data_IF_468227389561
#
_entry.id   IF_468227389561
#
_cell.length_a   1.000
_cell.length_b   1.000
_cell.length_c   1.000
_cell.angle_alpha   90.00
_cell.angle_beta   90.00
_cell.angle_gamma   90.00
#
_symmetry.space_group_name_H-M   'P 1'
#
loop_
_entity.id
_entity.type
_entity.pdbx_description
1 polymer ?
#
# COMPACT_ATOMS: atom_id res chain seq x y z
N UNK A 1 -2.50 -18.97 13.03
CA UNK A 1 -2.65 -20.23 12.56
C UNK A 1 -3.43 -20.88 11.44
N UNK A 2 -3.13 -22.35 10.89
CA UNK A 2 -4.20 -22.26 10.07
C UNK A 2 -4.34 -23.74 9.77
N UNK A 3 -5.27 -24.10 9.55
CA UNK A 3 -6.14 -25.26 9.34
C UNK A 3 -6.79 -25.73 7.78
N UNK A 4 -6.71 -26.82 7.05
CA UNK A 4 -7.08 -27.29 5.71
C UNK A 4 -7.56 -28.49 5.61
N UNK A 5 -9.14 -28.74 5.36
CA UNK A 5 -9.80 -30.02 5.38
C UNK A 5 -9.24 -30.71 4.45
N UNK A 6 -9.21 -30.17 3.40
CA UNK A 6 -8.79 -30.78 2.36
C UNK A 6 -7.27 -31.33 1.96
N UNK A 7 -6.38 -31.29 2.94
CA UNK A 7 -4.97 -31.56 2.89
C UNK A 7 -4.59 -32.94 3.09
N UNK A 8 -4.04 -33.48 3.13
CA UNK A 8 -3.45 -35.27 2.72
C UNK A 8 -3.07 -34.99 4.28
N UNK A 9 -3.33 -34.42 5.27
CA UNK A 9 -3.03 -34.95 6.71
C UNK A 9 -3.65 -33.69 7.17
N UNK A 10 -5.04 -33.47 7.32
CA UNK A 10 -5.61 -32.38 7.97
C UNK A 10 -5.44 -32.14 9.42
N UNK A 11 -4.21 -30.64 9.48
CA UNK A 11 -3.92 -30.78 11.04
C UNK A 11 -4.20 -29.03 11.40
N UNK A 12 -4.06 -28.93 12.69
CA UNK A 12 -3.59 -27.29 12.74
C UNK A 12 -1.95 -26.85 12.07
N UNK A 13 -2.16 -26.11 11.65
CA UNK A 13 -0.39 -25.92 11.05
C UNK A 13 -0.47 -24.12 12.08
N UNK A 14 1.76 -23.80 12.14
CA UNK A 14 1.81 -22.67 12.21
C UNK A 14 1.35 -21.34 10.91
N UNK A 15 1.69 -20.23 11.09
CA UNK A 15 1.65 -19.40 10.00
C UNK A 15 3.01 -18.23 10.91
N UNK A 16 3.30 -18.32 11.88
CA UNK A 16 3.86 -17.38 12.75
C UNK A 16 4.90 -18.31 13.50
N UNK A 17 6.40 -17.51 13.67
CA UNK A 17 7.06 -18.18 14.55
C UNK A 17 6.68 -18.31 16.08
N UNK A 18 6.14 -17.34 16.37
CA UNK A 18 5.93 -17.19 17.63
C UNK A 18 4.76 -18.08 18.50
N UNK A 19 4.27 -18.61 17.52
CA UNK A 19 3.05 -19.43 17.70
C UNK A 19 4.32 -21.51 17.33
N UNK A 20 5.36 -21.08 16.84
CA UNK A 20 5.95 -22.61 16.68
C UNK A 20 6.00 -22.95 18.15
N UNK A 21 6.29 -22.17 18.86
CA UNK A 21 7.11 -22.72 19.95
C UNK A 21 6.24 -23.15 21.13
N UNK A 22 4.93 -23.41 20.24
CA UNK A 22 3.50 -24.04 21.45
C UNK A 22 3.92 -25.50 21.34
N UNK A 23 3.72 -26.39 22.57
CA UNK A 23 4.24 -27.35 22.10
C UNK A 23 3.02 -28.54 22.20
N UNK A 24 3.27 -30.06 21.69
CA UNK A 24 2.70 -30.91 20.76
C UNK A 24 1.11 -30.73 21.45
N UNK A 25 1.49 -30.79 22.92
CA UNK A 25 -0.63 -30.63 23.20
C UNK A 25 -1.52 -29.36 22.67
N UNK A 26 -0.79 -28.17 22.39
CA UNK A 26 -1.65 -26.91 21.96
C UNK A 26 -1.85 -27.90 20.34
N UNK A 27 -1.06 -28.59 19.76
CA UNK A 27 -1.15 -28.37 17.95
C UNK A 27 -1.94 -29.64 17.83
N UNK A 28 -2.13 -30.68 18.75
CA UNK A 28 -3.10 -31.87 19.07
C UNK A 28 -4.46 -31.47 19.00
N UNK A 29 -4.47 -30.53 20.47
CA UNK A 29 -5.96 -30.19 20.93
C UNK A 29 -6.62 -29.27 19.38
N UNK A 30 -5.90 -28.13 19.02
CA UNK A 30 -6.10 -27.25 17.80
C UNK A 30 -6.75 -28.38 16.83
N UNK A 31 -5.96 -29.26 16.21
CA UNK A 31 -5.87 -29.99 15.44
C UNK A 31 -7.41 -30.69 15.39
N UNK A 32 -8.08 -31.20 16.73
CA UNK A 32 -8.76 -32.26 17.34
C UNK A 32 -10.51 -30.86 17.19
N UNK A 33 -10.06 -29.57 17.81
CA UNK A 33 -11.36 -28.83 17.72
C UNK A 33 -11.72 -28.05 16.32
N UNK A 34 -10.52 -28.07 15.47
CA UNK A 34 -11.12 -27.66 14.14
C UNK A 34 -11.65 -29.28 13.34
N UNK A 35 -11.15 -30.45 13.67
CA UNK A 35 -11.64 -31.38 13.21
C UNK A 35 -13.23 -31.46 13.36
N UNK A 36 -13.56 -31.48 14.53
CA UNK A 36 -15.11 -30.99 15.38
C UNK A 36 -15.76 -30.04 14.51
N UNK A 37 -14.76 -28.79 14.32
CA UNK A 37 -15.48 -27.89 13.85
C UNK A 37 -16.01 -28.35 12.36
N UNK A 38 -15.31 -28.62 11.47
CA UNK A 38 -15.43 -29.03 10.30
C UNK A 38 -17.12 -30.16 10.16
N UNK A 39 -16.91 -30.76 11.33
CA UNK A 39 -18.38 -31.43 10.84
C UNK A 39 -19.32 -30.58 11.41
N UNK A 40 -18.97 -29.92 12.43
CA UNK A 40 -20.46 -28.64 12.78
C UNK A 40 -20.85 -28.23 11.47
N UNK A 41 -19.90 -27.46 11.10
CA UNK A 41 -19.65 -26.46 9.73
C UNK A 41 -20.93 -27.61 8.97
N UNK A 42 -20.36 -28.50 8.85
CA UNK A 42 -21.44 -29.56 7.47
C UNK A 42 -23.08 -29.83 8.29
N UNK A 43 -22.49 -30.18 9.58
CA UNK A 43 -24.47 -30.28 9.96
C UNK A 43 -25.02 -28.61 9.74
N UNK A 44 -24.21 -27.88 9.95
CA UNK A 44 -24.89 -26.77 9.68
C UNK A 44 -25.71 -26.08 8.56
N UNK A 45 -24.22 -26.10 7.42
CA UNK A 45 -24.64 -25.94 6.23
C UNK A 45 -26.62 -26.66 5.71
N UNK A 46 -26.24 -28.34 6.16
CA UNK A 46 -27.87 -29.38 5.97
C UNK A 46 -28.75 -28.42 6.94
N UNK A 47 -28.25 -27.90 7.88
CA UNK A 47 -29.60 -27.20 8.63
C UNK A 47 -29.92 -26.19 7.77
N UNK A 48 -29.44 -25.03 7.22
CA UNK A 48 -29.35 -23.61 7.11
C UNK A 48 -30.08 -24.31 5.59
N UNK A 49 -29.58 -24.98 5.01
CA UNK A 49 -30.33 -25.13 3.49
C UNK A 49 -31.64 -26.12 3.50
N UNK A 50 -32.16 -26.51 4.81
CA UNK A 50 -33.54 -26.68 5.06
C UNK A 50 -34.33 -25.39 5.76
N UNK A 51 -33.69 -24.22 6.24
CA UNK A 51 -34.43 -23.83 6.65
C UNK A 51 -34.61 -22.28 5.54
N UNK A 52 -33.86 -22.50 4.61
CA UNK A 52 -34.01 -21.50 3.56
C UNK A 52 -34.86 -22.35 2.22
N UNK A 53 -35.43 -23.53 2.44
CA UNK A 53 -35.73 -24.79 1.33
C UNK A 53 -35.26 -24.28 0.17
N UNK A 54 -33.96 -24.44 0.28
CA UNK A 54 -32.96 -24.54 -1.13
C UNK A 54 -32.96 -25.40 -1.75
N UNK A 55 -32.31 -25.61 -2.86
CA UNK A 55 -32.13 -27.02 -4.18
C UNK A 55 -30.74 -27.70 -3.68
N UNK A 56 -31.03 -28.90 -3.22
CA UNK A 56 -29.49 -29.67 -3.13
C UNK A 56 -28.33 -29.85 -4.00
N UNK A 57 -28.34 -29.29 -5.40
CA UNK A 57 -27.44 -28.85 -6.18
C UNK A 57 -26.62 -27.76 -6.10
N UNK A 58 -27.24 -26.78 -5.13
CA UNK A 58 -26.78 -25.78 -4.56
C UNK A 58 -25.11 -25.47 -3.24
N UNK A 59 -23.82 -24.36 -4.54
CA UNK A 59 -23.20 -24.28 -3.74
C UNK A 59 -23.11 -23.28 -2.74
N UNK A 60 -22.52 -23.81 -1.41
CA UNK A 60 -23.67 -22.82 -0.09
C UNK A 60 -22.41 -22.62 0.90
N UNK A 61 -22.10 -21.38 1.27
CA UNK A 61 -21.23 -20.70 2.26
C UNK A 61 -21.23 -20.68 3.29
N UNK A 62 -21.20 -20.81 4.34
CA UNK A 62 -20.97 -20.89 5.95
C UNK A 62 -19.78 -20.79 6.47
N UNK A 63 -20.20 -19.15 7.26
CA UNK A 63 -18.61 -18.27 7.62
C UNK A 63 -18.63 -18.22 8.89
N UNK A 64 -18.27 -18.17 10.03
CA UNK A 64 -17.70 -17.62 11.36
C UNK A 64 -17.00 -16.57 11.57
N UNK A 65 -16.79 -15.70 12.33
CA UNK A 65 -15.68 -15.38 12.89
C UNK A 65 -15.90 -15.00 14.69
N UNK A 66 -14.89 -14.77 15.43
CA UNK A 66 -15.34 -14.71 17.11
C UNK A 66 -13.76 -14.93 17.55
N UNK A 67 -13.55 -14.14 18.79
CA UNK A 67 -12.50 -13.65 19.00
C UNK A 67 -13.16 -12.49 20.84
N UNK A 68 -12.26 -11.74 20.80
CA UNK A 68 -11.73 -11.34 21.82
C UNK A 68 -10.57 -9.86 21.78
N UNK A 69 -10.83 -8.66 22.05
CA UNK A 69 -9.90 -7.16 21.91
C UNK A 69 -9.75 -7.40 24.00
N UNK A 70 -8.29 -7.13 23.74
CA UNK A 70 -7.98 -6.71 25.48
C UNK A 70 -7.45 -5.56 25.56
N UNK A 71 -7.56 -4.82 26.59
CA UNK A 71 -7.16 -3.56 26.39
C UNK A 71 -5.20 -3.42 27.24
N UNK A 72 -4.64 -2.19 27.33
CA UNK A 72 -3.68 -2.36 28.06
C UNK A 72 -3.28 -2.80 29.42
N UNK A 73 -4.14 -2.74 29.92
CA UNK A 73 -4.42 -3.84 30.75
C UNK A 73 -4.44 -5.47 31.01
N UNK A 74 -4.95 -5.88 29.70
CA UNK A 74 -5.13 -6.99 30.05
C UNK A 74 -6.30 -7.43 29.75
N UNK A 75 -7.23 -6.72 30.21
CA UNK A 75 -8.74 -7.22 30.46
C UNK A 75 -9.53 -7.35 29.02
N UNK A 76 -10.57 -8.08 29.17
CA UNK A 76 -11.55 -7.92 28.04
C UNK A 76 -12.16 -6.44 27.60
N UNK A 77 -11.88 -5.66 26.40
CA UNK A 77 -12.86 -4.90 25.97
C UNK A 77 -14.08 -5.42 25.27
N UNK A 78 -13.99 -6.01 24.12
CA UNK A 78 -14.78 -6.25 23.77
C UNK A 78 -14.78 -8.02 23.27
N UNK A 79 -15.96 -8.62 23.42
CA UNK A 79 -16.31 -10.14 22.66
C UNK A 79 -17.11 -10.33 21.89
N UNK A 80 -16.89 -11.21 20.78
CA UNK A 80 -17.51 -11.10 19.53
C UNK A 80 -17.75 -12.35 18.68
N UNK A 81 -18.74 -13.05 18.51
CA UNK A 81 -18.78 -14.26 17.77
C UNK A 81 -20.24 -13.81 17.18
N UNK A 82 -19.88 -14.03 15.65
CA UNK A 82 -20.64 -13.50 14.41
C UNK A 82 -20.91 -14.59 12.90
N UNK A 83 -21.63 -15.45 12.73
CA UNK A 83 -22.17 -16.40 11.82
C UNK A 83 -22.51 -15.71 10.40
N UNK A 84 -22.22 -16.10 9.35
CA UNK A 84 -22.82 -15.38 8.35
C UNK A 84 -22.88 -16.46 7.38
N UNK A 85 -24.32 -16.21 6.14
CA UNK A 85 -24.62 -17.14 5.21
C UNK A 85 -24.85 -16.69 3.45
N UNK A 86 -24.15 -17.68 2.71
CA UNK A 86 -23.98 -17.27 1.21
C UNK A 86 -23.38 -15.66 1.24
N UNK A 87 -23.00 -15.19 2.00
CA UNK A 87 -22.10 -14.07 2.31
C UNK A 87 -23.21 -13.30 3.12
N UNK A 88 -24.21 -13.03 3.39
CA UNK A 88 -24.82 -12.18 4.48
C UNK A 88 -24.92 -12.37 5.57
N UNK A 89 -25.23 -11.61 6.39
CA UNK A 89 -25.00 -11.63 7.77
C UNK A 89 -26.45 -12.81 8.32
N UNK A 90 -25.56 -14.02 9.28
CA UNK A 90 -27.03 -14.85 10.15
C UNK A 90 -27.27 -14.75 11.50
N UNK A 91 -26.27 -14.39 12.04
CA UNK A 91 -26.79 -14.91 13.76
C UNK A 91 -25.24 -14.07 13.96
N UNK A 92 -25.73 -13.02 15.33
CA UNK A 92 -24.34 -12.50 15.89
C UNK A 92 -24.87 -12.38 17.12
N UNK A 93 -23.79 -12.69 17.95
CA UNK A 93 -23.45 -12.67 19.76
C UNK A 93 -23.84 -11.19 20.09
N UNK A 94 -24.58 -10.31 20.90
CA UNK A 94 -24.60 -8.86 21.21
C UNK A 94 -23.61 -8.86 22.31
N UNK A 95 -23.36 -8.03 22.53
CA UNK A 95 -22.22 -7.07 23.42
C UNK A 95 -22.80 -7.28 24.53
N UNK A 96 -23.64 -7.61 24.89
CA UNK A 96 -24.02 -8.25 26.42
C UNK A 96 -23.52 -9.62 26.70
N UNK A 97 -22.96 -10.31 25.72
CA UNK A 97 -21.97 -11.33 25.90
C UNK A 97 -23.33 -12.52 26.29
N UNK A 98 -24.41 -11.93 26.14
CA UNK A 98 -26.03 -12.84 26.88
C UNK A 98 -27.14 -12.89 25.67
N UNK A 99 -27.48 -11.93 24.41
CA UNK A 99 -28.39 -12.20 23.97
C UNK A 99 -27.61 -12.35 22.64
N UNK A 100 -28.73 -12.15 21.24
CA UNK A 100 -28.38 -12.69 19.89
C UNK A 100 -29.32 -12.07 18.87
N UNK A 101 -28.33 -11.50 18.13
CA UNK A 101 -29.20 -10.63 17.20
C UNK A 101 -29.38 -11.57 16.02
N UNK A 102 -30.22 -11.96 15.21
CA UNK A 102 -30.42 -12.76 14.10
C UNK A 102 -31.16 -11.76 12.76
N UNK A 103 -30.69 -11.95 12.18
CA UNK A 103 -30.88 -11.04 10.38
C UNK A 103 -31.99 -11.32 9.55
N UNK A 104 -32.50 -12.92 10.00
CA UNK A 104 -34.15 -13.22 9.06
C UNK A 104 -34.49 -14.13 9.62
N UNK A 105 -35.91 -14.35 9.17
CA UNK A 105 -36.60 -15.54 10.09
C UNK A 105 -36.18 -17.10 10.36
N UNK A 106 -35.25 -17.21 9.25
CA UNK A 106 -34.62 -18.14 9.38
C UNK A 106 -33.76 -18.46 10.77
N UNK A 107 -33.08 -17.37 10.53
CA UNK A 107 -32.19 -17.21 12.21
C UNK A 107 -32.65 -16.94 13.50
N UNK A 108 -34.05 -16.48 13.62
CA UNK A 108 -34.83 -16.69 14.59
C UNK A 108 -34.89 -18.18 15.13
N UNK A 109 -34.89 -18.95 14.24
CA UNK A 109 -35.46 -21.06 14.31
C UNK A 109 -33.42 -21.02 14.97
N UNK A 110 -32.29 -20.36 14.63
CA UNK A 110 -31.07 -20.73 15.37
C UNK A 110 -31.43 -20.09 16.77
N UNK A 111 -31.65 -18.89 16.69
CA UNK A 111 -31.56 -18.15 17.99
C UNK A 111 -32.12 -18.60 19.09
N UNK A 112 -33.56 -18.54 19.07
CA UNK A 112 -34.19 -20.04 19.72
C UNK A 112 -33.55 -21.03 20.53
N UNK A 113 -32.80 -21.65 19.55
CA UNK A 113 -32.58 -23.11 19.89
C UNK A 113 -31.25 -22.43 20.71
N UNK A 114 -30.34 -21.51 20.53
CA UNK A 114 -29.26 -21.14 21.18
C UNK A 114 -29.52 -20.74 22.46
N UNK A 115 -30.50 -20.07 22.93
CA UNK A 115 -31.49 -19.67 23.84
C UNK A 115 -31.77 -20.47 24.95
N UNK A 116 -32.63 -21.39 24.10
CA UNK A 116 -33.11 -22.83 25.02
C UNK A 116 -31.74 -23.50 25.21
N UNK A 117 -30.58 -23.51 24.88
CA UNK A 117 -29.26 -24.22 25.15
C UNK A 117 -28.37 -23.46 26.17
N UNK A 118 -28.88 -22.35 26.01
CA UNK A 118 -27.74 -21.35 26.86
C UNK A 118 -26.38 -21.18 26.16
N UNK A 119 -26.72 -21.38 24.83
CA UNK A 119 -24.91 -21.19 24.20
C UNK A 119 -24.71 -19.56 24.54
N UNK A 120 -25.26 -18.64 24.50
CA UNK A 120 -24.46 -17.47 25.10
C UNK A 120 -23.54 -17.41 26.24
N UNK A 121 -23.60 -18.23 27.13
CA UNK A 121 -23.07 -18.67 28.65
C UNK A 121 -21.75 -18.80 28.16
N UNK A 122 -22.17 -20.33 27.51
CA UNK A 122 -20.54 -21.06 26.83
C UNK A 122 -19.75 -19.97 26.03
N UNK A 123 -20.52 -19.27 25.22
CA UNK A 123 -19.43 -18.44 24.45
C UNK A 123 -18.39 -17.24 25.46
N UNK A 124 -19.57 -16.71 26.32
CA UNK A 124 -19.59 -15.73 27.12
C UNK A 124 -18.13 -16.39 27.99
N UNK A 125 -18.03 -18.24 28.55
CA UNK A 125 -16.87 -17.94 29.22
C UNK A 125 -15.86 -18.43 28.41
N UNK A 126 -16.06 -18.56 27.30
CA UNK A 126 -15.04 -18.35 26.57
C UNK A 126 -14.02 -17.25 26.26
N UNK A 127 -14.50 -16.55 25.82
CA UNK A 127 -14.41 -14.87 25.55
C UNK A 127 -13.89 -14.07 26.33
N UNK A 128 -14.27 -14.39 28.08
CA UNK A 128 -14.37 -13.79 29.40
C UNK A 128 -12.86 -14.04 30.13
N UNK A 129 -12.73 -15.67 29.40
CA UNK A 129 -11.92 -16.37 30.20
C UNK A 129 -10.57 -17.05 29.05
N UNK A 130 -10.68 -18.15 28.42
CA UNK A 130 -9.68 -18.60 27.86
C UNK A 130 -8.91 -17.74 26.29
N UNK A 131 -10.28 -17.20 25.90
CA UNK A 131 -10.25 -16.01 24.97
C UNK A 131 -8.84 -15.23 25.05
N UNK A 132 -9.12 -14.28 26.32
CA UNK A 132 -8.01 -13.57 26.92
C UNK A 132 -6.56 -14.36 27.20
N UNK A 133 -6.45 -15.21 27.93
CA UNK A 133 -5.94 -16.07 28.19
C UNK A 133 -4.94 -16.56 27.27
N UNK A 134 -5.15 -16.79 26.03
CA UNK A 134 -4.58 -17.50 25.01
C UNK A 134 -3.78 -15.94 24.07
N UNK A 135 -4.46 -15.11 23.97
CA UNK A 135 -4.19 -13.44 23.33
C UNK A 135 -3.44 -13.23 23.99
N UNK A 136 -2.83 -12.90 25.61
CA UNK A 136 -2.03 -12.46 26.52
C UNK A 136 -0.86 -13.58 26.20
N UNK A 137 -0.83 -14.83 26.40
CA UNK A 137 0.41 -15.34 26.30
C UNK A 137 1.07 -15.39 24.70
N UNK A 138 0.18 -15.13 23.37
CA UNK A 138 0.10 -14.64 22.45
C UNK A 138 0.94 -13.81 22.43
N UNK A 139 0.67 -12.63 22.92
CA UNK A 139 1.72 -11.22 22.37
C UNK A 139 2.66 -11.19 23.35
N UNK A 140 2.85 -12.05 24.62
CA UNK A 140 3.86 -12.53 25.24
C UNK A 140 5.37 -13.06 24.63
N UNK A 141 4.25 -14.31 23.82
CA UNK A 141 5.47 -14.92 23.31
C UNK A 141 6.00 -14.08 21.94
N UNK A 142 4.73 -13.49 21.10
CA UNK A 142 5.05 -12.99 19.84
C UNK A 142 5.64 -11.54 20.02
N UNK A 143 6.16 -10.71 21.30
CA UNK A 143 6.40 -9.68 21.46
C UNK A 143 6.69 -8.74 20.50
N UNK A 144 8.07 -8.99 20.35
CA UNK A 144 8.85 -8.24 19.23
C UNK A 144 8.30 -7.91 18.04
N UNK A 145 7.20 -8.72 17.48
CA UNK A 145 6.23 -9.04 16.39
C UNK A 145 4.86 -8.56 16.23
N UNK A 146 4.11 -8.48 17.32
CA UNK A 146 2.75 -8.27 17.72
C UNK A 146 2.55 -7.21 18.10
N UNK A 147 3.74 -6.69 19.06
CA UNK A 147 3.82 -5.13 20.08
C UNK A 147 4.24 -4.30 19.42
N UNK A 148 4.83 -4.16 18.04
CA UNK A 148 5.74 -3.43 17.43
C UNK A 148 4.84 -2.37 16.38
N UNK A 149 5.44 -0.98 16.41
CA UNK A 149 4.67 -0.12 15.45
C UNK A 149 5.68 0.06 14.37
N UNK A 150 5.34 0.03 13.01
CA UNK A 150 6.22 0.03 11.93
C UNK A 150 5.89 1.40 11.38
N UNK A 151 6.39 2.35 11.46
CA UNK A 151 5.60 4.05 11.12
C UNK A 151 6.42 3.49 8.84
N UNK A 152 4.99 3.83 8.65
CA UNK A 152 5.32 4.27 6.99
C UNK A 152 6.41 5.35 6.38
N UNK A 153 6.72 4.32 5.26
CA UNK A 153 7.68 5.23 4.17
C UNK A 153 7.02 6.10 3.59
N UNK A 154 6.72 7.30 3.37
CA UNK A 154 5.73 8.58 3.06
C UNK A 154 6.19 9.05 1.73
N UNK A 155 5.49 9.39 0.36
CA UNK A 155 5.62 9.95 -0.27
C UNK A 155 4.71 10.49 -1.22
N UNK A 156 4.94 11.56 -2.21
CA UNK A 156 3.97 11.85 -3.00
C UNK A 156 4.69 12.00 -4.44
N UNK A 157 4.09 10.92 -5.44
CA UNK A 157 4.10 10.96 -6.68
C UNK A 157 3.37 11.78 -7.26
N UNK A 158 3.83 12.18 -8.49
CA UNK A 158 3.25 13.53 -9.67
C UNK A 158 2.80 12.73 -11.00
N UNK A 159 1.60 12.74 -11.69
CA UNK A 159 1.79 12.12 -12.43
C UNK A 159 0.55 13.35 -13.67
N UNK A 160 1.14 13.89 -15.07
CA UNK A 160 0.49 14.60 -15.46
C UNK A 160 -0.91 13.90 -16.20
N UNK A 161 -1.88 14.60 -16.31
CA UNK A 161 -3.22 13.70 -17.05
C UNK A 161 -3.24 14.39 -18.73
N UNK A 162 -3.38 15.96 -18.14
CA UNK A 162 -3.56 16.92 -19.02
C UNK A 162 -2.64 18.11 -18.92
N UNK A 163 -2.38 18.88 -20.26
CA UNK A 163 -1.67 20.50 -19.69
C UNK A 163 -2.22 21.41 -18.24
N UNK A 164 -3.84 20.83 -17.85
CA UNK A 164 -4.32 21.72 -17.31
C UNK A 164 -4.58 20.84 -15.70
N UNK A 165 -3.89 19.54 -15.48
CA UNK A 165 -4.59 18.45 -14.77
C UNK A 165 -3.18 17.55 -14.34
N UNK A 166 -3.09 17.32 -13.46
CA UNK A 166 -2.14 16.18 -12.77
C UNK A 166 -2.85 15.35 -11.66
N UNK A 167 -1.91 14.14 -11.49
CA UNK A 167 -2.57 13.27 -10.52
C UNK A 167 -1.59 13.34 -9.39
N UNK A 168 -1.77 13.86 -8.19
CA UNK A 168 -1.13 14.02 -6.53
C UNK A 168 -1.55 12.44 -6.02
N UNK A 169 -0.58 11.71 -5.88
CA UNK A 169 -0.84 10.40 -4.85
C UNK A 169 -0.13 9.99 -3.84
N UNK A 170 -0.23 10.11 -2.94
CA UNK A 170 -0.13 9.85 -1.53
C UNK A 170 0.38 8.88 -1.06
N UNK A 171 1.65 7.95 -1.10
CA UNK A 171 1.48 6.54 -0.60
C UNK A 171 2.40 6.57 0.78
N UNK A 172 1.66 5.17 1.41
CA UNK A 172 2.45 4.97 2.53
C UNK A 172 3.04 3.74 2.55
N UNK A 173 3.80 3.11 2.68
CA UNK A 173 4.64 1.86 2.35
C UNK A 173 5.36 1.29 3.59
N UNK A 174 5.38 -0.26 3.94
CA UNK A 174 6.05 -0.72 4.81
C UNK A 174 5.27 -0.61 6.47
N UNK A 175 4.79 -0.12 6.49
CA UNK A 175 3.77 0.15 8.23
C UNK A 175 3.18 -1.25 8.37
N UNK A 176 2.89 -1.24 9.60
CA UNK A 176 2.25 -2.09 10.35
C UNK A 176 1.98 -1.25 11.80
N UNK A 177 1.05 -1.32 12.21
CA UNK A 177 -0.03 -2.38 12.28
C UNK A 177 -0.66 -1.91 10.69
N UNK A 178 -2.01 -2.54 10.64
CA UNK A 178 -3.06 -1.98 9.52
C UNK A 178 -3.75 -0.45 9.22
N UNK A 179 -3.85 -0.27 10.40
CA UNK A 179 -4.60 1.19 10.79
C UNK A 179 -3.93 2.09 10.47
N UNK A 180 -4.23 2.94 9.70
CA UNK A 180 -3.56 3.52 9.24
C UNK A 180 -4.98 5.30 8.40
N UNK A 181 -4.34 6.23 8.86
CA UNK A 181 -5.40 7.43 8.14
C UNK A 181 -4.54 7.95 7.19
N UNK A 182 -4.84 8.26 5.89
CA UNK A 182 -4.55 9.08 4.65
C UNK A 182 -5.55 10.20 4.61
N UNK A 183 -5.60 11.42 4.23
CA UNK A 183 -6.21 12.13 3.98
C UNK A 183 -5.51 13.64 3.16
N UNK A 184 -6.49 13.97 2.00
CA UNK A 184 -6.03 15.29 1.36
C UNK A 184 -6.75 16.48 2.15
N UNK A 185 -5.52 17.29 2.14
CA UNK A 185 -6.43 18.97 2.24
C UNK A 185 -5.49 19.72 1.13
N UNK A 186 -6.74 20.56 0.97
CA UNK A 186 -6.68 22.11 -0.35
C UNK A 186 -6.14 23.08 0.96
N UNK A 187 -5.46 23.76 1.04
CA UNK A 187 -5.57 24.90 2.23
C UNK A 187 -5.88 24.60 3.38
N UNK A 188 -5.83 23.75 3.75
CA UNK A 188 -6.39 23.30 5.11
C UNK A 188 -7.49 22.77 5.08
N UNK A 189 -8.48 22.84 4.25
CA UNK A 189 -9.78 22.25 3.71
C UNK A 189 -9.94 20.66 3.06
N UNK A 190 -10.66 19.42 4.13
CA UNK A 190 -10.33 18.34 3.65
C UNK A 190 -10.64 17.86 2.34
N UNK A 191 -10.41 17.65 1.35
CA UNK A 191 -10.57 17.05 -0.34
C UNK A 191 -11.23 15.73 -0.43
N UNK A 192 -12.26 15.03 0.59
CA UNK A 192 -12.77 13.85 0.66
C UNK A 192 -13.61 13.27 -0.59
N UNK A 193 -14.25 14.05 -1.28
CA UNK A 193 -15.15 13.52 -2.96
C UNK A 193 -14.19 13.32 -3.89
N UNK A 194 -13.23 14.19 -4.69
CA UNK A 194 -12.09 13.98 -5.66
C UNK A 194 -10.90 13.12 -4.99
N UNK A 195 -10.79 12.64 -4.00
CA UNK A 195 -10.09 11.66 -3.38
C UNK A 195 -9.82 10.15 -3.77
N UNK A 196 -9.30 9.72 -5.04
CA UNK A 196 -9.16 8.46 -5.00
C UNK A 196 -8.52 7.82 -3.91
N UNK A 197 -8.85 6.38 -3.08
CA UNK A 197 -8.72 5.96 -1.75
C UNK A 197 -8.02 4.68 -2.38
N UNK A 198 -7.58 3.58 -2.24
CA UNK A 198 -7.30 2.42 -2.23
C UNK A 198 -6.78 1.29 -0.89
N UNK A 199 -8.10 0.28 -0.42
CA UNK A 199 -8.30 -0.16 0.65
C UNK A 199 -6.97 -0.46 0.87
N UNK A 200 -6.58 -0.79 2.44
CA UNK A 200 -5.29 -0.89 3.05
C UNK A 200 -4.80 -2.38 2.60
N UNK A 201 -3.65 -2.76 2.28
CA UNK A 201 -3.37 -3.68 1.29
C UNK A 201 -2.04 -4.62 1.84
N UNK A 202 -1.83 -5.85 2.45
CA UNK A 202 -0.63 -6.36 2.36
C UNK A 202 0.58 -6.40 1.54
N UNK A 203 1.75 -6.25 1.92
CA UNK A 203 2.93 -6.51 1.04
C UNK A 203 3.37 -7.92 1.40
N UNK A 204 2.91 -8.68 1.98
CA UNK A 204 3.51 -10.05 1.94
C UNK A 204 4.50 -10.24 2.65
N UNK A 205 5.07 -9.14 3.41
CA UNK A 205 6.68 -9.55 4.56
C UNK A 205 6.04 -9.27 5.91
N UNK A 206 4.58 -9.12 6.53
CA UNK A 206 3.60 -8.87 7.79
C UNK A 206 3.55 -6.95 7.28
N UNK A 207 4.25 -6.19 6.82
CA UNK A 207 3.79 -5.12 6.53
C UNK A 207 2.69 -4.20 5.29
N UNK A 208 1.52 -3.89 5.59
CA UNK A 208 0.95 -3.02 4.75
C UNK A 208 1.31 -1.71 3.71
N UNK A 209 0.96 -1.69 2.68
CA UNK A 209 0.76 -0.27 1.92
C UNK A 209 -0.78 0.41 1.49
N UNK A 210 -0.49 1.97 1.84
CA UNK A 210 -2.09 2.77 1.21
C UNK A 210 -1.73 3.53 -0.18
N UNK A 211 -2.38 4.14 -0.49
CA UNK A 211 -2.73 5.62 -0.82
C UNK A 211 -3.43 6.34 -1.64
N UNK A 212 -3.48 7.72 -1.64
CA UNK A 212 -4.62 8.44 -1.69
C UNK A 212 -4.38 9.44 -2.55
N UNK A 213 -5.38 9.13 -3.81
CA UNK A 213 -4.80 10.15 -4.93
C UNK A 213 -5.63 11.43 -5.27
N UNK A 214 -5.30 12.65 -5.59
CA UNK A 214 -6.24 13.59 -5.75
C UNK A 214 -5.90 14.10 -7.23
N UNK A 215 -6.98 14.84 -7.97
CA UNK A 215 -6.52 15.16 -9.09
C UNK A 215 -6.26 16.99 -9.21
N UNK A 216 -5.65 17.74 -9.55
CA UNK A 216 -5.24 19.36 -9.01
C UNK A 216 -5.54 19.61 -10.30
N UNK A 217 -5.28 20.73 -10.39
CA UNK A 217 -5.25 21.64 -11.15
C UNK A 217 -3.34 22.14 -11.61
N UNK A 218 -3.05 21.91 -12.89
CA UNK A 218 -1.76 22.73 -13.17
C UNK A 218 -1.13 23.68 -12.10
N UNK A 219 -0.13 23.65 -11.73
CA UNK A 219 0.76 24.97 -10.96
C UNK A 219 -0.32 25.11 -9.69
N UNK A 220 -1.08 24.09 -8.92
CA UNK A 220 -1.74 24.96 -7.94
C UNK A 220 -1.21 23.42 -7.00
N UNK A 221 -0.58 22.45 -7.04
CA UNK A 221 0.06 20.93 -6.54
C UNK A 221 0.40 21.96 -4.87
N UNK A 222 0.81 23.06 -4.90
CA UNK A 222 1.60 23.34 -3.45
C UNK A 222 0.18 23.72 -2.70
N UNK A 223 -0.56 24.09 -2.90
CA UNK A 223 -1.80 24.23 -2.42
C UNK A 223 -2.33 22.89 -1.29
N UNK A 224 -1.85 21.90 -1.90
CA UNK A 224 -2.65 20.75 -1.69
C UNK A 224 -1.64 20.01 -1.03
N UNK A 225 -1.62 19.04 0.71
CA UNK A 225 -1.04 18.78 1.86
C UNK A 225 -1.82 17.17 1.63
N UNK A 226 -0.75 16.33 1.72
CA UNK A 226 -1.28 14.68 2.24
C UNK A 226 -1.16 14.53 3.83
N UNK A 227 -2.02 14.36 4.32
CA UNK A 227 -1.54 13.89 6.16
C UNK A 227 -2.00 12.07 6.33
N UNK A 228 -0.65 12.21 7.22
CA UNK A 228 -0.77 10.36 7.08
C UNK A 228 -0.71 10.24 9.00
N UNK A 229 -1.68 9.36 9.39
CA UNK A 229 -1.75 9.17 10.41
C UNK A 229 -1.64 7.80 11.04
N UNK A 230 -0.72 7.09 11.55
CA UNK A 230 -0.14 6.32 12.31
C UNK A 230 0.13 5.38 13.33
N UNK A 231 -0.30 4.63 14.21
CA UNK A 231 0.63 4.57 15.73
C UNK A 231 2.09 4.67 15.70
N UNK A 232 3.06 4.17 14.64
CA UNK A 232 4.23 4.11 14.34
C UNK A 232 4.88 5.82 13.93
N UNK A 233 4.00 6.29 14.24
CA UNK A 233 4.79 8.04 14.14
C UNK A 233 4.26 8.73 15.35
N UNK A 234 5.36 9.17 15.90
CA UNK A 234 5.01 10.42 16.70
C UNK A 234 4.22 11.04 16.98
N UNK A 235 4.45 11.47 15.42
CA UNK A 235 3.54 13.12 15.74
C UNK A 235 3.05 12.84 13.99
N UNK A 236 1.88 12.95 13.46
CA UNK A 236 0.99 13.27 11.88
C UNK A 236 1.63 13.97 10.82
N UNK A 237 2.27 13.46 9.83
CA UNK A 237 2.99 13.63 9.01
C UNK A 237 2.09 14.17 7.60
N UNK A 238 2.64 15.37 7.72
CA UNK A 238 2.04 16.08 6.17
C UNK A 238 3.25 16.42 5.39
N UNK A 239 2.91 16.45 4.43
CA UNK A 239 3.10 16.19 2.87
C UNK A 239 3.07 16.74 1.93
N UNK A 240 3.63 16.99 1.02
CA UNK A 240 3.65 18.45 -0.30
C UNK A 240 3.95 17.65 -1.15
N UNK A 241 3.95 17.83 -2.35
CA UNK A 241 4.69 17.21 -3.61
C UNK A 241 5.86 17.82 -3.70
N UNK A 242 7.29 17.70 -3.63
CA UNK A 242 8.62 18.14 -4.79
C UNK A 242 9.08 18.15 -5.59
N UNK A 243 8.80 19.29 -6.31
CA UNK A 243 9.99 18.51 -7.72
C UNK A 243 10.80 18.01 -7.57
N UNK A 244 11.07 17.07 -8.53
CA UNK A 244 12.54 16.54 -8.22
C UNK A 244 13.65 17.68 -8.75
N UNK A 245 14.59 17.54 -7.83
CA UNK A 245 16.14 18.59 -7.43
C UNK A 245 16.42 18.52 -9.54
N UNK A 246 16.43 19.79 -9.81
CA UNK A 246 16.61 20.44 -11.03
C UNK A 246 18.30 19.40 -11.40
N UNK A 247 18.08 18.68 -12.08
CA UNK A 247 19.57 18.07 -12.03
C UNK A 247 20.57 19.36 -11.97
N UNK A 248 21.83 19.80 -11.10
CA UNK A 248 22.64 20.84 -11.02
C UNK A 248 23.74 20.48 -12.09
N UNK A 249 24.05 19.56 -12.99
CA UNK A 249 24.67 18.94 -13.95
C UNK A 249 24.55 19.65 -15.27
N UNK A 250 23.22 19.89 -15.42
CA UNK A 250 23.04 20.90 -16.65
C UNK A 250 23.60 22.66 -16.13
N UNK A 251 23.03 22.87 -15.13
CA UNK A 251 23.81 24.27 -14.55
C UNK A 251 25.41 24.04 -14.70
N UNK A 252 25.83 23.13 -13.72
CA UNK A 252 27.34 23.48 -14.10
C UNK A 252 28.05 23.34 -15.44
N UNK A 253 27.12 21.96 -16.16
CA UNK A 253 27.92 22.40 -17.79
C UNK A 253 27.40 23.57 -18.71
N UNK A 254 26.62 24.40 -18.31
CA UNK A 254 26.95 25.46 -18.97
C UNK A 254 27.48 26.47 -17.98
N UNK A 255 27.76 26.40 -16.77
CA UNK A 255 28.41 27.61 -16.48
C UNK A 255 30.42 27.45 -16.79
N UNK A 256 30.54 26.20 -16.74
CA UNK A 256 32.06 25.54 -17.53
C UNK A 256 32.15 25.55 -18.67
N UNK A 257 31.01 25.49 -19.73
CA UNK A 257 30.83 26.13 -21.06
C UNK A 257 31.59 27.46 -21.35
N UNK A 258 30.69 28.38 -20.20
CA UNK A 258 30.64 29.50 -20.69
C UNK A 258 32.12 30.19 -20.15
N UNK A 259 32.71 29.62 -19.44
CA UNK A 259 33.86 29.57 -18.64
C UNK A 259 34.94 29.77 -20.09
N UNK A 260 34.83 28.45 -20.57
CA UNK A 260 35.73 28.06 -22.03
C UNK A 260 36.14 29.15 -22.70
N UNK A 261 34.59 29.49 -23.00
CA UNK A 261 34.19 30.07 -24.09
C UNK A 261 35.02 31.44 -23.56
N UNK A 262 34.71 31.94 -22.41
CA UNK A 262 35.36 33.28 -22.09
C UNK A 262 37.02 33.64 -22.19
N UNK A 263 37.69 32.19 -21.66
CA UNK A 263 39.27 32.00 -21.60
C UNK A 263 39.40 31.90 -23.12
N UNK A 264 38.63 31.80 -24.45
CA UNK A 264 39.02 31.20 -25.87
C UNK A 264 38.92 32.45 -26.54
N UNK A 265 37.99 33.43 -25.72
CA UNK A 265 37.80 34.71 -26.40
C UNK A 265 38.64 35.79 -26.09
N UNK A 266 39.51 35.80 -25.12
CA UNK A 266 40.77 36.30 -23.98
C UNK A 266 41.94 36.21 -24.95
N UNK A 267 42.47 34.67 -25.04
CA UNK A 267 43.02 34.00 -25.53
C UNK A 267 43.50 34.89 -27.02
N UNK A 268 42.31 34.52 -27.93
CA UNK A 268 42.09 34.95 -29.25
C UNK A 268 42.33 36.52 -29.01
N UNK A 269 41.97 37.35 -27.90
CA UNK A 269 42.33 38.38 -28.68
C UNK A 269 43.49 39.16 -27.75
N UNK A 270 44.14 38.37 -26.90
CA UNK A 270 45.69 38.62 -26.55
C UNK A 270 46.37 38.13 -27.81
N UNK A 271 46.09 37.35 -28.27
CA UNK A 271 47.05 36.63 -29.83
C UNK A 271 46.93 37.74 -30.69
N UNK A 272 45.65 38.28 -30.76
CA UNK A 272 44.99 39.14 -32.14
C UNK A 272 46.19 40.43 -32.20
N UNK A 273 46.39 41.07 -30.50
CA UNK A 273 47.39 41.69 -29.64
C UNK A 273 48.64 41.75 -29.79
N UNK A 274 49.16 41.01 -30.36
CA UNK A 274 50.52 40.00 -30.12
C UNK A 274 51.22 40.02 -31.49
N UNK A 275 50.33 39.97 -32.39
CA UNK A 275 51.10 39.80 -34.06
C UNK A 275 52.07 41.48 -34.44
N UNK A 276 53.49 40.97 -34.55
CA UNK A 276 53.94 42.02 -35.15
C UNK A 276 53.26 42.49 -36.38
N UNK A 277 53.62 43.27 -37.28
CA UNK A 277 53.43 43.57 -38.56
C UNK A 277 55.21 42.91 -39.55
N UNK A 278 54.87 42.27 -40.35
CA UNK A 278 56.14 41.37 -41.04
C UNK A 278 56.11 42.31 -42.25
N UNK A 279 57.28 42.69 -42.94
CA UNK A 279 57.77 43.21 -43.91
C UNK A 279 58.12 42.83 -45.23
N UNK A 280 57.67 43.63 -46.38
CA UNK A 280 58.39 43.83 -47.41
C UNK A 280 59.87 43.13 -47.94
N UNK A 281 59.90 42.47 -49.01
CA UNK A 281 60.80 41.99 -49.75
C UNK A 281 60.65 42.55 -51.25
N UNK A 282 61.90 42.57 -51.61
CA UNK A 282 62.20 44.04 -53.12
C UNK A 282 62.67 42.96 -54.41
N UNK A 283 62.24 43.05 -55.45
CA UNK A 283 62.71 42.89 -56.72
C UNK A 283 63.70 41.76 -57.46
N UNK A 284 63.22 41.31 -58.29
CA UNK A 284 64.12 41.52 -59.67
C UNK A 284 63.25 40.96 -60.69
N UNK A 285 63.42 41.41 -61.87
CA UNK A 285 62.72 41.31 -63.43
C UNK A 285 63.21 40.42 -64.73
N UNK A 286 62.78 39.53 -65.29
CA UNK A 286 61.20 39.65 -66.09
C UNK A 286 60.60 38.69 -66.72
N UNK A 287 59.60 38.08 -66.79
CA UNK A 287 59.68 38.80 -68.37
C UNK A 287 57.81 38.72 -68.84
N UNK A 288 57.36 38.70 -70.30
CA UNK A 288 56.71 38.28 -70.94
C UNK A 288 56.09 37.59 -71.85
N UNK A 289 55.10 37.04 -71.94
CA UNK A 289 54.38 36.31 -73.14
C UNK A 289 53.04 35.80 -72.97
N UNK A 290 52.23 36.39 -73.44
CA UNK A 290 50.41 35.72 -74.62
C UNK A 290 49.65 34.35 -74.04
N UNK A 291 48.60 34.68 -74.11
CA UNK A 291 48.10 33.80 -74.69
C UNK A 291 46.65 32.96 -74.37
N UNK A 292 45.79 33.28 -74.33
CA UNK A 292 44.50 32.33 -74.83
C UNK A 292 44.07 31.22 -73.87
N UNK A 293 43.05 30.52 -73.67
CA UNK A 293 41.45 30.67 -74.39
C UNK A 293 40.44 29.69 -73.61
N UNK A 294 39.24 30.36 -74.07
CA UNK A 294 37.95 29.18 -73.22
C UNK A 294 37.19 29.48 -71.87
N UNK A 295 35.93 29.56 -71.34
CA UNK A 295 34.85 29.00 -72.12
C UNK A 295 35.05 27.32 -71.61
N UNK A 296 33.73 26.57 -71.74
CA UNK A 296 32.43 27.03 -71.38
C UNK A 296 31.79 25.63 -71.13
N UNK A 297 30.54 25.28 -70.31
CA UNK A 297 29.81 25.70 -69.11
C UNK A 297 29.32 24.67 -68.51
N UNK A 298 28.21 25.07 -66.91
CA UNK A 298 27.33 24.14 -66.46
C UNK A 298 27.13 23.00 -66.92
N UNK A 299 26.27 22.45 -65.86
CA UNK A 299 25.28 22.04 -64.78
C UNK A 299 24.30 20.66 -65.63
N UNK A 300 23.67 19.72 -65.23
CA UNK A 300 23.16 19.44 -63.90
C UNK A 300 22.62 18.16 -63.69
N UNK A 301 22.01 18.18 -62.55
CA UNK A 301 20.35 17.14 -62.17
C UNK A 301 21.13 15.66 -61.35
N UNK A 302 20.14 15.39 -60.70
CA UNK A 302 19.25 14.31 -60.27
C UNK A 302 19.46 13.28 -60.68
N UNK A 303 19.21 12.31 -60.21
CA UNK A 303 17.59 11.92 -59.56
C UNK A 303 18.49 11.58 -57.74
#
# INVERSE_FOLDING_TARGET
VRFDSDAASPRMEPRAPWVEQEGPEYWERETRNMKEATQNFRVGLNTLHGYYNQSEAGSHTLQRMYGCDVGPDGRLLRGYRQDAYDGADYIALNEDLRSWTAADAAAQITRRKREEAGVAEQCRNYLEGTCVEWLLRYLENGNETLQRADAPKTHVTHHPISDHEVTLRCWALGFYPEEISLSWQRDGEDVTQDTEFVETRPAGDRTFQKWAAVVVPSGEEQRYTCHVQHEGLAEPVTLRWEPPPQSTILIVGVLAGLGLLGAVVAGAVIWRKKRPGEKRGIYVQAANSDSAQGSDASLPQKV
#
